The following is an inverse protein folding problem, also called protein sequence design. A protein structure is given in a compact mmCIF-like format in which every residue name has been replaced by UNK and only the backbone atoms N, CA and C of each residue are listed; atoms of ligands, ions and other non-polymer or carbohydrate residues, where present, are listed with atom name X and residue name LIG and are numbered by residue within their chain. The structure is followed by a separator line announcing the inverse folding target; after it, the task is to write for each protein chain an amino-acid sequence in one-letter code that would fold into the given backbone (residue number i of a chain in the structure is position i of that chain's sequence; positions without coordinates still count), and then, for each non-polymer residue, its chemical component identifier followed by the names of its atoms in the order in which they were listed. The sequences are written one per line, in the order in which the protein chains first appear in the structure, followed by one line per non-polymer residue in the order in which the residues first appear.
data_IF_837370958433
#
_entry.id   IF_837370958433
#
_cell.length_a   1.000
_cell.length_b   1.000
_cell.length_c   1.000
_cell.angle_alpha   90.00
_cell.angle_beta   90.00
_cell.angle_gamma   90.00
#
_symmetry.space_group_name_H-M   'P 1'
#
loop_
_entity.id
_entity.type
_entity.pdbx_description
1 polymer ?
#
# COMPACT_ATOMS: atom_id res chain seq x y z
N UNK A 1 18.27 3.25 18.47
CA UNK A 1 17.94 3.10 17.04
C UNK A 1 16.87 3.87 17.06
N UNK A 2 16.80 5.34 15.91
CA UNK A 2 15.83 5.64 16.03
C UNK A 2 15.02 5.12 13.97
N UNK A 3 13.99 4.58 14.15
CA UNK A 3 13.40 3.93 12.86
C UNK A 3 12.34 5.16 12.44
N UNK A 4 12.64 5.62 11.35
CA UNK A 4 11.93 6.44 10.38
C UNK A 4 11.63 5.97 8.69
N UNK A 5 11.50 4.52 8.71
CA UNK A 5 11.22 3.73 7.23
C UNK A 5 10.18 3.21 7.65
N UNK A 6 8.77 3.05 8.08
CA UNK A 6 7.68 2.74 8.15
C UNK A 6 7.18 2.65 6.73
N UNK A 7 7.15 3.41 5.74
CA UNK A 7 6.49 3.37 4.45
C UNK A 7 7.46 1.92 3.95
N UNK A 8 8.86 1.49 4.32
CA UNK A 8 8.75 -0.03 3.70
C UNK A 8 8.33 -0.76 4.11
N UNK A 9 8.17 -0.48 5.97
CA UNK A 9 7.43 -2.09 6.51
C UNK A 9 7.76 -1.31 8.29
N UNK A 10 6.67 -1.61 8.87
CA UNK A 10 6.50 -1.25 9.96
C UNK A 10 7.52 -2.76 11.02
N UNK A 11 8.85 -1.40 11.80
CA UNK A 11 9.51 -2.59 12.44
C UNK A 11 9.05 -2.70 13.80
N UNK A 12 8.50 -1.40 14.49
CA UNK A 12 7.64 -1.51 15.68
C UNK A 12 6.56 -2.18 15.56
N UNK A 13 5.73 -3.04 16.06
CA UNK A 13 4.94 -3.77 15.75
C UNK A 13 4.13 -4.13 17.08
N UNK A 14 2.95 -3.92 17.30
CA UNK A 14 1.88 -4.51 18.45
C UNK A 14 2.55 -5.76 19.12
N UNK A 15 2.63 -5.96 20.51
CA UNK A 15 3.46 -6.90 20.97
C UNK A 15 2.58 -8.00 20.55
N UNK A 16 0.85 -8.54 20.54
CA UNK A 16 0.30 -9.32 20.04
C UNK A 16 0.64 -9.53 18.67
N UNK A 17 1.54 -9.09 18.11
CA UNK A 17 1.46 -10.08 16.58
C UNK A 17 2.47 -10.80 16.56
N UNK A 18 3.38 -10.91 17.43
CA UNK A 18 4.46 -11.54 17.44
C UNK A 18 4.20 -12.56 18.45
N UNK A 19 3.33 -12.74 19.22
CA UNK A 19 2.63 -13.81 20.23
C UNK A 19 2.11 -14.61 19.01
N UNK A 20 1.19 -13.80 18.67
CA UNK A 20 0.19 -14.84 17.37
C UNK A 20 0.79 -15.26 16.88
N UNK A 21 1.74 -14.79 16.01
CA UNK A 21 2.32 -15.70 14.92
C UNK A 21 3.33 -16.86 15.87
N UNK A 22 3.99 -16.55 17.12
CA UNK A 22 4.44 -17.46 17.89
C UNK A 22 3.36 -18.82 17.88
N UNK A 23 2.13 -18.42 18.72
CA UNK A 23 1.46 -19.20 19.35
C UNK A 23 0.67 -20.28 17.76
N UNK A 24 0.66 -19.49 16.53
CA UNK A 24 0.48 -20.23 15.32
C UNK A 24 1.19 -20.93 14.71
N UNK A 25 1.93 -20.47 15.12
CA UNK A 25 3.71 -22.03 14.66
C UNK A 25 3.44 -23.10 15.14
N UNK A 26 3.02 -22.95 16.34
CA UNK A 26 2.60 -24.13 17.91
C UNK A 26 1.26 -25.00 17.56
N UNK A 27 0.52 -24.41 16.67
CA UNK A 27 -0.99 -24.70 17.24
C UNK A 27 -1.71 -24.68 15.52
N UNK A 28 -0.94 -24.55 14.19
CA UNK A 28 -2.02 -24.23 13.23
C UNK A 28 -1.86 -25.93 12.59
N UNK A 29 -2.90 -26.32 11.75
CA UNK A 29 -2.73 -27.10 11.16
C UNK A 29 -3.14 -26.56 9.55
N UNK A 30 -3.16 -28.06 8.76
CA UNK A 30 -3.40 -27.37 7.10
C UNK A 30 -5.32 -26.87 7.14
N UNK A 31 -5.29 -25.57 6.96
CA UNK A 31 -6.80 -25.70 6.29
C UNK A 31 -7.21 -25.92 5.43
N UNK A 32 -8.75 -26.29 5.75
CA UNK A 32 -9.47 -26.68 4.68
C UNK A 32 -9.29 -28.53 4.33
N UNK A 33 -8.22 -29.24 4.84
CA UNK A 33 -7.99 -30.47 4.64
C UNK A 33 -8.44 -31.87 5.70
N UNK A 34 -9.11 -31.57 6.71
CA UNK A 34 -9.38 -31.97 7.75
C UNK A 34 -10.27 -31.65 8.73
N UNK A 35 -11.28 -32.70 9.18
CA UNK A 35 -12.25 -32.78 10.03
C UNK A 35 -11.52 -32.73 11.44
N UNK A 36 -10.51 -32.77 11.96
CA UNK A 36 -9.84 -32.67 13.07
C UNK A 36 -9.69 -30.81 13.69
N UNK A 37 -10.19 -31.26 15.25
CA UNK A 37 -9.63 -29.55 15.45
C UNK A 37 -8.87 -28.46 15.32
N UNK A 38 -8.05 -29.23 14.83
CA UNK A 38 -6.30 -28.22 14.65
C UNK A 38 -6.72 -27.37 13.06
N UNK A 39 -7.13 -28.00 12.28
CA UNK A 39 -7.17 -27.75 10.83
C UNK A 39 -8.72 -26.86 10.81
N UNK A 40 -9.41 -27.07 11.60
CA UNK A 40 -11.13 -26.30 12.06
C UNK A 40 -10.31 -25.32 12.57
N UNK A 41 -9.68 -25.12 13.27
CA UNK A 41 -9.68 -23.79 14.36
C UNK A 41 -8.30 -22.87 13.06
N UNK A 42 -7.37 -23.49 12.48
CA UNK A 42 -6.84 -22.72 11.32
C UNK A 42 -7.87 -22.26 10.44
N UNK A 43 -8.52 -23.11 9.65
CA UNK A 43 -9.89 -22.28 9.28
C UNK A 43 -10.35 -21.11 9.46
N UNK A 44 -11.36 -21.43 10.67
CA UNK A 44 -11.58 -20.25 11.53
C UNK A 44 -11.19 -19.04 11.74
N UNK A 45 -9.76 -19.42 12.04
CA UNK A 45 -8.82 -18.07 12.22
C UNK A 45 -8.43 -17.29 11.10
N UNK A 46 -8.83 -17.72 9.72
CA UNK A 46 -8.62 -17.28 8.43
C UNK A 46 -9.92 -16.86 8.22
N UNK A 47 -10.75 -17.39 8.23
CA UNK A 47 -12.39 -16.63 8.10
C UNK A 47 -12.47 -15.41 8.98
N UNK A 48 -12.04 -15.73 9.91
CA UNK A 48 -12.49 -14.42 10.98
C UNK A 48 -11.16 -13.32 10.19
N UNK A 49 -10.30 -13.48 9.68
CA UNK A 49 -9.12 -12.68 9.51
C UNK A 49 -9.83 -12.07 8.65
N UNK A 50 -10.71 -12.28 7.12
CA UNK A 50 -11.40 -12.26 6.19
C UNK A 50 -12.35 -11.55 6.40
N UNK A 51 -13.27 -11.36 8.09
CA UNK A 51 -14.28 -10.83 7.77
C UNK A 51 -13.70 -9.60 8.62
N UNK A 52 -12.69 -9.48 9.54
CA UNK A 52 -11.93 -8.45 9.77
C UNK A 52 -11.66 -7.47 8.85
N UNK A 53 -10.91 -8.07 8.07
CA UNK A 53 -10.38 -7.38 6.47
C UNK A 53 -11.54 -6.49 5.97
N UNK A 54 -12.17 -7.32 5.89
CA UNK A 54 -13.65 -7.04 4.82
C UNK A 54 -14.81 -5.46 5.44
N UNK A 55 -14.57 -5.94 7.01
CA UNK A 55 -15.00 -4.96 7.88
C UNK A 55 -14.36 -3.38 7.94
N UNK A 56 -13.05 -3.88 7.85
CA UNK A 56 -12.43 -2.61 7.69
C UNK A 56 -11.95 -1.58 6.69
N UNK A 57 -12.48 -2.62 5.42
CA UNK A 57 -12.42 -1.77 4.31
C UNK A 57 -13.96 -1.48 4.01
N UNK A 58 -14.83 -1.72 4.71
CA UNK A 58 -16.65 -1.42 4.46
C UNK A 58 -17.05 -2.00 3.52
N UNK A 59 -16.30 -3.45 3.62
CA UNK A 59 -16.90 -4.42 2.59
C UNK A 59 -18.17 -4.85 2.61
N UNK A 60 -19.11 -5.29 2.03
CA UNK A 60 -20.36 -6.62 2.73
C UNK A 60 -19.76 -8.35 2.64
N UNK A 61 -18.87 -8.62 1.78
CA UNK A 61 -19.07 -10.28 1.27
C UNK A 61 -17.28 -10.66 2.36
N UNK A 62 -16.94 -11.04 2.86
CA UNK A 62 -15.70 -11.36 3.48
C UNK A 62 -15.15 -12.36 2.88
N UNK A 63 -15.96 -13.55 1.63
CA UNK A 63 -15.66 -14.56 0.63
C UNK A 63 -14.42 -14.14 -0.89
N UNK A 64 -15.07 -12.31 -0.32
CA UNK A 64 -14.35 -11.67 -1.45
C UNK A 64 -13.10 -11.07 -1.35
N UNK A 65 -12.75 -11.63 -0.03
CA UNK A 65 -11.44 -11.06 0.27
C UNK A 65 -10.11 -12.39 0.34
N UNK A 66 -9.21 -12.07 -0.97
CA UNK A 66 -7.90 -12.90 -1.08
C UNK A 66 -7.08 -12.88 -0.44
N UNK A 67 -6.36 -13.98 -0.22
CA UNK A 67 -4.69 -13.72 0.44
C UNK A 67 -3.54 -14.39 -0.44
N UNK A 68 -2.82 -12.99 -0.26
CA UNK A 68 -1.57 -12.91 -1.22
C UNK A 68 -0.58 -12.44 -0.33
N UNK A 69 0.93 -12.85 -0.86
CA UNK A 69 2.12 -12.91 0.08
C UNK A 69 1.91 -11.24 0.21
N UNK A 70 2.03 -10.00 -0.47
CA UNK A 70 2.11 -9.14 -0.40
C UNK A 70 0.85 -8.21 -1.73
N UNK A 71 0.85 -7.08 -1.44
CA UNK A 71 0.14 -5.97 -2.70
C UNK A 71 0.87 -6.30 -4.23
N UNK A 72 1.98 -6.62 -3.99
CA UNK A 72 2.76 -6.80 -5.14
C UNK A 72 2.51 -8.13 -5.76
N UNK A 73 1.96 -9.13 -5.01
CA UNK A 73 1.27 -10.34 -5.81
C UNK A 73 -0.08 -10.19 -6.01
N UNK A 74 -0.76 -9.27 -4.80
CA UNK A 74 -2.46 -8.98 -5.32
C UNK A 74 -2.82 -8.55 -6.52
N UNK A 75 -1.37 -7.21 -6.85
CA UNK A 75 -1.15 -6.30 -8.50
C UNK A 75 -1.47 -7.74 -9.54
N UNK A 76 -0.23 -8.36 -9.29
CA UNK A 76 0.02 -9.52 -10.42
C UNK A 76 -1.43 -10.20 -11.07
N UNK A 77 -1.61 -10.68 -9.55
CA UNK A 77 -3.40 -11.37 -9.59
C UNK A 77 -3.90 -10.48 -10.47
N UNK A 78 -4.81 -9.46 -10.28
CA UNK A 78 -5.28 -8.54 -11.03
C UNK A 78 -5.44 -8.31 -12.18
N UNK A 79 -3.89 -7.90 -12.42
CA UNK A 79 -3.35 -6.99 -14.24
C UNK A 79 -3.07 -8.19 -15.26
N UNK A 80 -2.88 -9.44 -14.37
CA UNK A 80 -2.60 -10.75 -15.29
C UNK A 80 -3.97 -11.62 -15.41
N UNK A 81 -4.76 -11.70 -14.47
CA UNK A 81 -6.13 -12.47 -14.77
C UNK A 81 -7.82 -11.24 -15.33
N UNK A 82 -7.08 -10.26 -15.46
CA UNK A 82 -8.00 -9.26 -15.71
C UNK A 82 -8.16 -8.76 -17.25
N UNK A 83 -7.04 -8.68 -17.91
CA UNK A 83 -6.79 -7.87 -18.70
C UNK A 83 -6.73 -8.73 -19.88
N UNK A 84 -6.89 -8.39 -21.33
CA UNK A 84 -7.02 -9.24 -22.52
C UNK A 84 -6.25 -8.43 -23.34
N UNK A 85 -5.80 -8.72 -24.69
CA UNK A 85 -4.96 -8.25 -25.96
C UNK A 85 -6.04 -7.00 -26.25
N UNK A 86 -5.55 -5.93 -26.51
CA UNK A 86 -5.86 -4.34 -27.40
C UNK A 86 -6.66 -3.84 -25.58
N UNK A 87 -6.96 -4.40 -24.50
CA UNK A 87 -7.66 -3.63 -23.42
C UNK A 87 -6.56 -2.41 -23.21
N UNK A 88 -7.81 -1.60 -22.86
CA UNK A 88 -6.72 0.03 -22.73
C UNK A 88 -6.98 0.26 -21.02
N UNK A 89 -5.84 0.60 -20.51
CA UNK A 89 -5.55 0.94 -19.17
C UNK A 89 -5.39 2.20 -18.57
N UNK A 90 -6.47 2.73 -18.06
CA UNK A 90 -5.56 4.36 -17.69
C UNK A 90 -4.79 4.09 -16.19
N UNK A 91 -4.17 4.88 -15.45
CA UNK A 91 -2.94 4.45 -14.66
C UNK A 91 -2.32 5.56 -14.33
N UNK A 92 -1.61 6.41 -13.20
CA UNK A 92 -0.68 7.42 -12.83
C UNK A 92 0.47 7.34 -12.54
N UNK A 93 1.03 8.42 -13.09
CA UNK A 93 2.44 8.72 -12.74
C UNK A 93 2.78 8.29 -10.91
N UNK A 94 1.64 8.51 -9.93
CA UNK A 94 2.06 8.13 -8.69
C UNK A 94 2.21 6.67 -8.70
N UNK A 95 2.02 5.79 -9.00
CA UNK A 95 2.19 4.49 -9.26
C UNK A 95 3.62 4.26 -8.43
N UNK A 96 3.24 2.72 -7.53
CA UNK A 96 4.58 2.01 -7.52
C UNK A 96 5.17 0.90 -8.74
N UNK A 97 6.53 0.97 -8.16
CA UNK A 97 6.64 -0.08 -9.45
C UNK A 97 5.70 -1.54 -9.48
N UNK A 98 5.25 -1.73 -8.14
CA UNK A 98 4.25 -2.96 -8.29
C UNK A 98 3.04 -3.33 -9.44
N UNK A 99 2.69 -1.71 -9.85
CA UNK A 99 1.49 -1.47 -10.99
C UNK A 99 2.03 -1.03 -11.82
N UNK A 100 3.98 -0.26 -12.19
CA UNK A 100 3.63 0.13 -13.10
C UNK A 100 4.70 -1.73 -14.22
N UNK A 101 5.15 -2.49 -13.40
CA UNK A 101 6.64 -3.41 -13.89
C UNK A 101 5.09 -4.51 -14.68
N UNK A 102 4.19 -4.94 -13.74
CA UNK A 102 3.04 -5.61 -14.48
C UNK A 102 2.38 -5.33 -15.94
N UNK A 103 2.17 -3.79 -15.70
CA UNK A 103 1.66 -3.24 -17.00
C UNK A 103 2.20 -3.08 -18.14
N UNK A 104 3.47 -2.57 -18.13
CA UNK A 104 4.64 -2.75 -18.78
C UNK A 104 4.47 -4.22 -19.49
N UNK A 105 4.53 -5.23 -18.61
CA UNK A 105 4.70 -6.23 -19.15
C UNK A 105 3.49 -6.74 -19.54
N UNK A 106 2.09 -6.53 -19.59
CA UNK A 106 1.15 -6.66 -20.33
C UNK A 106 1.10 -5.92 -21.58
N UNK A 107 1.45 -5.01 -21.79
CA UNK A 107 1.92 -4.06 -23.03
C UNK A 107 2.49 -4.91 -23.71
N UNK A 108 3.83 -5.38 -23.01
CA UNK A 108 4.82 -6.29 -23.87
C UNK A 108 4.08 -7.39 -24.92
N UNK A 109 3.81 -7.93 -23.61
CA UNK A 109 3.11 -9.55 -24.09
C UNK A 109 1.92 -9.14 -24.51
N UNK A 110 0.79 -8.58 -23.95
CA UNK A 110 -0.10 -8.80 -24.32
C UNK A 110 -0.78 -7.56 -25.19
N UNK A 111 -0.36 -6.89 -25.60
CA UNK A 111 -0.49 -5.93 -26.43
C UNK A 111 -1.78 -4.62 -25.84
N UNK A 112 -1.66 -4.89 -24.49
CA UNK A 112 -2.32 -3.72 -24.14
C UNK A 112 -1.91 -2.22 -23.96
N UNK A 113 -2.87 -1.73 -23.91
CA UNK A 113 -2.43 0.08 -24.10
C UNK A 113 -2.35 0.44 -22.87
N UNK A 114 -1.82 1.53 -22.63
CA UNK A 114 -2.01 2.35 -21.50
C UNK A 114 -1.45 3.74 -21.28
N UNK A 115 -2.90 4.42 -20.69
CA UNK A 115 -2.08 5.71 -20.52
C UNK A 115 -1.82 6.34 -19.29
N UNK A 116 -0.80 7.11 -18.84
CA UNK A 116 -0.16 7.41 -17.86
C UNK A 116 -1.06 8.73 -17.41
N UNK A 117 -1.78 9.06 -16.46
CA UNK A 117 -2.08 10.62 -15.76
C UNK A 117 -0.89 11.31 -15.20
N UNK A 118 -0.85 12.69 -15.53
CA UNK A 118 0.35 13.27 -14.95
C UNK A 118 -0.02 13.49 -13.57
N UNK A 119 1.31 13.27 -13.15
CA UNK A 119 1.73 14.13 -11.35
C UNK A 119 2.13 15.67 -11.64
N UNK A 120 2.29 16.62 -11.18
CA UNK A 120 2.49 18.42 -11.17
C UNK A 120 3.65 18.02 -9.82
N UNK A 121 4.61 19.10 -10.17
CA UNK A 121 5.97 19.07 -9.02
C UNK A 121 5.31 19.04 -7.83
N UNK A 122 4.19 19.25 -7.25
CA UNK A 122 3.45 18.86 -5.71
C UNK A 122 3.10 17.62 -5.84
N UNK A 123 3.07 16.58 -7.05
CA UNK A 123 2.90 15.02 -6.84
C UNK A 123 1.05 14.88 -7.19
N UNK A 124 0.60 15.71 -7.38
CA UNK A 124 -0.42 16.16 -7.19
C UNK A 124 -1.03 15.39 -8.44
N UNK A 125 -2.53 14.76 -8.60
CA UNK A 125 -2.52 14.00 -10.20
C UNK A 125 -3.64 14.97 -10.73
N UNK A 126 -3.88 15.14 -11.70
CA UNK A 126 -4.56 15.97 -12.81
C UNK A 126 -5.81 14.99 -13.38
N UNK A 127 -6.77 15.06 -11.99
CA UNK A 127 -7.79 14.08 -12.04
C UNK A 127 -8.59 14.80 -13.65
N UNK A 128 -8.73 15.49 -13.72
CA UNK A 128 -9.47 16.21 -14.86
C UNK A 128 -8.77 15.68 -16.42
N UNK A 129 -7.85 15.21 -16.16
CA UNK A 129 -7.12 14.22 -17.83
C UNK A 129 -7.73 12.67 -17.62
N UNK A 130 -8.56 12.43 -16.21
CA UNK A 130 -8.44 10.82 -16.53
C UNK A 130 -10.13 11.02 -17.79
N UNK A 131 -11.16 11.80 -17.50
CA UNK A 131 -12.34 11.27 -18.79
C UNK A 131 -12.11 11.45 -20.17
N UNK A 132 -10.85 12.37 -20.02
CA UNK A 132 -10.30 12.70 -21.37
C UNK A 132 -9.61 11.62 -22.08
N UNK A 133 -8.97 10.76 -21.38
CA UNK A 133 -8.13 9.76 -21.96
C UNK A 133 -8.93 8.51 -21.65
N UNK A 134 -9.95 8.32 -21.54
CA UNK A 134 -11.23 7.05 -21.77
C UNK A 134 -11.73 7.25 -23.42
N UNK A 135 -11.18 5.86 -23.44
CA UNK A 135 -11.29 5.21 -24.89
C UNK A 135 -12.45 4.56 -24.64
N UNK A 136 -13.07 3.97 -26.44
CA UNK A 136 -14.12 3.03 -26.52
C UNK A 136 -13.66 1.59 -25.88
N UNK A 137 -12.17 0.82 -25.48
CA UNK A 137 -11.80 0.18 -25.43
C UNK A 137 -10.67 0.41 -23.64
N UNK A 138 -11.44 1.36 -23.38
CA UNK A 138 -10.95 1.39 -21.66
C UNK A 138 -11.46 0.40 -21.08
N UNK A 139 -10.86 -0.04 -19.90
CA UNK A 139 -11.12 -1.66 -19.47
C UNK A 139 -11.87 -1.18 -17.81
N UNK A 140 -10.00 -0.63 -17.24
CA UNK A 140 -10.01 0.27 -16.12
C UNK A 140 -9.41 1.07 -15.54
N UNK A 141 -9.44 1.71 -15.11
CA UNK A 141 -8.42 2.61 -14.42
C UNK A 141 -7.55 1.93 -12.87
N UNK A 142 -6.56 1.81 -12.77
CA UNK A 142 -5.45 1.76 -11.34
C UNK A 142 -4.81 3.17 -10.93
N UNK A 143 -5.54 3.32 -9.59
CA UNK A 143 -4.68 4.51 -9.08
C UNK A 143 -3.90 4.09 -7.35
N UNK A 144 -3.24 4.36 -7.01
CA UNK A 144 -2.83 4.19 -5.62
C UNK A 144 -3.77 5.24 -5.09
N UNK A 145 -3.84 4.56 -3.81
CA UNK A 145 -4.48 5.85 -2.62
C UNK A 145 -3.52 6.94 -2.24
N UNK A 146 -2.36 6.58 -2.04
CA UNK A 146 -1.75 7.43 -1.47
C UNK A 146 -0.28 7.09 -1.89
N UNK A 147 0.77 8.60 -1.89
CA UNK A 147 1.94 7.83 -2.54
C UNK A 147 2.88 7.61 -1.36
N UNK A 148 3.63 6.56 -1.61
CA UNK A 148 4.62 6.13 -0.65
C UNK A 148 6.26 7.22 -0.97
N UNK A 149 6.05 8.10 -1.89
CA UNK A 149 7.41 9.17 -2.15
C UNK A 149 6.92 10.70 -1.73
N UNK A 150 5.20 11.03 -1.73
CA UNK A 150 5.05 12.90 -1.77
C UNK A 150 4.35 12.13 -0.36
N UNK A 151 3.54 11.66 0.17
CA UNK A 151 2.77 10.71 1.30
C UNK A 151 1.22 12.37 0.95
N UNK A 152 0.95 12.14 -0.29
CA UNK A 152 0.07 12.43 -0.92
C UNK A 152 -1.61 12.00 -1.17
N UNK A 153 -2.13 12.11 -0.52
CA UNK A 153 -3.83 10.98 -0.69
C UNK A 153 -3.94 11.76 -2.28
N UNK A 154 -4.51 10.44 -2.39
CA UNK A 154 -5.25 10.77 -4.11
C UNK A 154 -7.06 10.93 -4.17
N UNK A 155 -7.53 11.20 -4.28
CA UNK A 155 -8.68 11.27 -4.52
C UNK A 155 -9.83 10.68 -5.11
N UNK A 156 -9.10 9.12 -4.39
CA UNK A 156 -10.02 8.07 -5.21
C UNK A 156 -11.53 7.76 -5.11
N UNK A 157 -12.50 8.62 -4.24
CA UNK A 157 -13.34 9.09 -4.31
C UNK A 157 -14.13 9.92 -5.98
N UNK A 158 -13.71 10.49 -6.23
CA UNK A 158 -13.78 11.33 -7.38
C UNK A 158 -12.96 10.30 -8.19
N UNK A 159 -12.25 9.26 -8.60
CA UNK A 159 -11.70 8.47 -9.28
C UNK A 159 -12.65 7.36 -9.79
N UNK A 160 -13.03 6.78 -8.56
CA UNK A 160 -14.42 5.86 -9.06
C UNK A 160 -15.63 6.57 -9.12
N UNK A 161 -16.05 7.55 -8.73
CA UNK A 161 -17.02 8.04 -9.75
C UNK A 161 -16.78 8.45 -11.01
N UNK A 162 -16.37 8.36 -11.75
CA UNK A 162 -15.32 8.33 -13.06
C UNK A 162 -15.94 7.47 -13.65
N UNK A 163 -14.97 6.05 -13.05
CA UNK A 163 -15.21 4.77 -13.21
C UNK A 163 -16.31 4.09 -13.41
N UNK A 164 -17.37 4.62 -12.30
CA UNK A 164 -18.97 4.12 -12.22
C UNK A 164 -19.68 4.49 -13.21
N UNK A 165 -19.35 6.09 -14.03
CA UNK A 165 -19.94 6.95 -14.89
C UNK A 165 -19.65 6.67 -16.05
N UNK A 166 -18.38 5.45 -16.58
CA UNK A 166 -18.00 5.41 -17.42
C UNK A 166 -18.23 3.53 -17.42
N UNK A 167 -18.79 2.52 -16.75
CA UNK A 167 -18.27 1.35 -16.84
C UNK A 167 -17.65 1.24 -16.54
N UNK A 168 -16.16 1.05 -16.09
CA UNK A 168 -15.18 1.06 -15.97
C UNK A 168 -14.80 -0.08 -14.56
N UNK A 169 -13.51 -0.74 -14.45
CA UNK A 169 -13.33 -1.20 -13.25
C UNK A 169 -11.99 -0.21 -12.74
N UNK A 170 -12.86 -0.03 -11.40
CA UNK A 170 -11.75 0.74 -10.27
C UNK A 170 -10.94 -0.15 -9.71
N UNK A 171 -9.72 -0.26 -10.39
CA UNK A 171 -8.59 -0.86 -8.73
C UNK A 171 -7.45 -0.04 -8.43
N UNK A 172 -7.46 -0.49 -7.21
CA UNK A 172 -6.80 0.62 -5.68
C UNK A 172 -5.79 -0.08 -5.65
N UNK A 173 -4.46 0.54 -5.70
CA UNK A 173 -3.08 0.25 -4.66
C UNK A 173 -3.48 0.38 -3.13
N UNK A 174 -3.70 0.26 -2.35
CA UNK A 174 -4.10 0.38 -1.04
C UNK A 174 -2.59 0.41 -0.38
N UNK A 175 -1.42 0.07 -0.84
CA UNK A 175 -0.44 -0.03 0.03
C UNK A 175 0.30 0.41 0.74
N UNK A 176 -0.23 1.80 0.94
CA UNK A 176 0.23 3.33 1.82
C UNK A 176 -1.03 3.32 2.90
N UNK A 177 -2.35 3.15 2.31
CA UNK A 177 -3.07 3.87 3.02
C UNK A 177 -3.91 2.64 3.92
N UNK A 178 -3.95 1.40 3.77
CA UNK A 178 -4.19 0.26 4.20
C UNK A 178 -4.23 0.21 5.92
N UNK A 179 -4.76 0.57 6.77
CA UNK A 179 -4.39 0.58 7.90
C UNK A 179 -3.91 1.56 8.25
N UNK A 180 -3.63 2.89 7.25
CA UNK A 180 -3.29 4.62 7.95
C UNK A 180 -4.20 5.60 7.26
N UNK A 181 -5.29 5.35 6.84
CA UNK A 181 -6.17 5.85 6.54
C UNK A 181 -7.68 5.40 6.45
N UNK A 182 -8.86 5.55 6.64
CA UNK A 182 -10.33 5.31 5.74
C UNK A 182 -10.51 5.05 4.78
N UNK A 183 -10.66 3.75 4.36
CA UNK A 183 -10.98 3.03 3.09
C UNK A 183 -12.62 2.77 3.30
N UNK A 184 -13.36 3.01 2.41
CA UNK A 184 -14.75 2.72 1.89
C UNK A 184 -15.09 2.33 0.71
N UNK A 185 -14.80 0.93 0.27
CA UNK A 185 -15.06 0.43 -0.93
C UNK A 185 -16.47 0.58 -1.85
N UNK A 186 -17.36 0.31 -1.03
CA UNK A 186 -18.38 0.92 -1.20
C UNK A 186 -18.53 2.64 -1.92
N UNK A 187 -18.31 3.29 -0.78
CA UNK A 187 -18.24 5.04 -1.09
C UNK A 187 -17.64 5.15 -1.88
N UNK A 188 -16.48 4.55 -2.30
CA UNK A 188 -15.34 4.93 -3.44
C UNK A 188 -15.37 4.23 -4.19
N UNK A 189 -16.73 3.37 -4.68
CA UNK A 189 -16.86 3.05 -6.03
C UNK A 189 -15.83 1.96 -6.51
N UNK A 190 -14.95 1.08 -5.29
CA UNK A 190 -13.72 0.51 -5.36
C UNK A 190 -13.94 -1.16 -6.12
N UNK A 191 -13.73 -1.25 -6.93
CA UNK A 191 -13.70 -2.26 -7.54
C UNK A 191 -13.10 -3.58 -7.25
N UNK A 192 -11.78 -3.34 -7.10
CA UNK A 192 -10.50 -4.12 -6.58
C UNK A 192 -9.71 -3.44 -5.92
N UNK A 193 -9.75 -3.87 -4.35
CA UNK A 193 -8.28 -3.21 -3.22
C UNK A 193 -7.50 -4.35 -3.44
N UNK A 194 -6.24 -3.77 -3.54
CA UNK A 194 -4.90 -4.94 -3.23
C UNK A 194 -4.26 -3.91 -1.92
N UNK A 195 -3.90 -4.73 -0.87
CA UNK A 195 -2.83 -3.79 0.19
C UNK A 195 -2.09 -4.91 0.56
N UNK A 196 -1.60 -4.56 1.55
CA UNK A 196 0.17 -5.30 1.74
C UNK A 196 -0.32 -5.22 3.59
N UNK A 197 0.33 -6.23 4.57
CA UNK A 197 -0.10 -6.41 5.59
C UNK A 197 0.91 -6.03 6.56
N UNK A 198 2.29 -6.20 6.16
CA UNK A 198 3.01 -6.16 6.94
C UNK A 198 3.76 -4.11 7.01
N UNK A 199 3.11 -3.44 6.30
CA UNK A 199 3.04 -1.63 6.47
C UNK A 199 2.08 -1.24 7.64
N UNK A 200 1.00 -0.59 7.23
CA UNK A 200 0.10 0.20 8.34
C UNK A 200 -0.54 -0.74 8.97
N UNK A 201 -0.90 -1.84 8.44
CA UNK A 201 -1.47 -3.30 8.81
C UNK A 201 -0.66 -3.89 10.34
N UNK A 202 0.34 -3.40 10.64
CA UNK A 202 1.17 -3.71 11.51
C UNK A 202 1.45 -5.74 11.16
N UNK A 203 0.76 -6.34 10.65
CA UNK A 203 1.20 -8.02 10.44
C UNK A 203 2.34 -7.94 9.83
N UNK A 204 2.41 -9.46 9.80
CA UNK A 204 3.94 -10.29 9.47
C UNK A 204 4.71 -9.64 8.01
N UNK A 205 5.57 -9.82 7.34
CA UNK A 205 6.04 -10.21 6.03
C UNK A 205 5.18 -11.28 5.61
N UNK A 206 5.30 -11.06 4.08
CA UNK A 206 4.78 -11.80 3.72
C UNK A 206 3.15 -12.61 3.96
N UNK A 207 2.35 -11.15 4.12
CA UNK A 207 0.99 -11.43 4.51
C UNK A 207 0.64 -10.22 3.74
N UNK A 208 -0.38 -10.32 2.27
CA UNK A 208 -1.65 -9.34 1.98
C UNK A 208 -2.31 -10.11 1.50
N UNK A 209 -3.02 -8.96 0.28
CA UNK A 209 -4.39 -9.39 -0.14
C UNK A 209 -4.79 -8.48 -1.26
N UNK A 210 -6.18 -8.97 -1.32
CA UNK A 210 -7.09 -8.27 -2.78
C UNK A 210 -8.83 -8.75 -1.85
N UNK A 211 -9.71 -7.44 -2.20
CA UNK A 211 -10.84 -7.47 -2.34
C UNK A 211 -11.38 -7.53 -3.23
N UNK A 212 -12.39 -8.22 -3.78
CA UNK A 212 -12.55 -8.26 -5.45
C UNK A 212 -14.25 -8.11 -5.42
N UNK A 213 -14.39 -7.30 -5.99
CA UNK A 213 -16.26 -6.87 -5.98
C UNK A 213 -16.95 -8.04 -6.92
N UNK A 214 -17.91 -8.49 -6.36
CA UNK A 214 -18.91 -9.46 -6.90
C UNK A 214 -19.10 -9.04 -8.47
N UNK A 215 -19.37 -10.09 -9.37
CA UNK A 215 -19.22 -10.09 -10.39
C UNK A 215 -17.77 -9.63 -11.54
N UNK A 216 -16.99 -9.12 -11.17
CA UNK A 216 -15.75 -9.52 -11.86
C UNK A 216 -15.36 -10.45 -11.37
N UNK A 217 -14.70 -11.21 -12.35
CA UNK A 217 -13.79 -12.66 -13.19
C UNK A 217 -12.70 -12.12 -13.36
N UNK A 218 -11.57 -12.56 -12.65
CA UNK A 218 -10.21 -12.41 -12.39
C UNK A 218 -9.52 -14.17 -12.94
N UNK A 219 -8.89 -14.33 -13.72
CA UNK A 219 -8.50 -15.22 -14.30
C UNK A 219 -7.17 -15.81 -13.27
N UNK A 220 -7.48 -17.22 -12.86
CA UNK A 220 -6.34 -17.03 -11.41
C UNK A 220 -4.67 -17.13 -12.10
N UNK A 221 -3.96 -16.94 -11.39
CA UNK A 221 -2.50 -16.28 -11.49
C UNK A 221 -1.53 -17.64 -11.31
N UNK A 222 -2.26 -18.41 -10.39
CA UNK A 222 -1.24 -19.88 -10.07
C UNK A 222 -2.63 -20.62 -9.85
N UNK A 223 -2.43 -21.85 -10.50
CA UNK A 223 -3.75 -23.06 -10.28
C UNK A 223 -2.63 -23.93 -9.70
N UNK A 224 -3.62 -25.12 -8.76
CA UNK A 224 -3.01 -25.70 -8.24
C UNK A 224 -4.43 -26.56 -7.07
N UNK A 225 -3.17 -26.91 -5.91
CA UNK A 225 -4.06 -27.84 -4.62
C UNK A 225 -4.72 -26.27 -4.11
N UNK A 226 -6.16 -26.48 -3.77
CA UNK A 226 -7.07 -25.80 -3.18
C UNK A 226 -7.51 -26.14 -1.86
N UNK A 227 -7.63 -27.58 -1.44
CA UNK A 227 -8.52 -28.31 -0.60
C UNK A 227 -9.58 -29.23 -0.91
N UNK A 228 -10.44 -28.09 -1.76
CA UNK A 228 -11.36 -28.48 -2.25
C UNK A 228 -11.75 -29.28 -3.83
N UNK A 229 -12.79 -29.90 -4.06
CA UNK A 229 -12.89 -30.14 -5.57
C UNK A 229 -11.64 -31.16 -6.15
N UNK A 230 -10.72 -31.65 -5.53
CA UNK A 230 -9.91 -32.69 -5.36
C UNK A 230 -10.07 -33.48 -6.93
N UNK A 231 -11.45 -34.07 -7.40
CA UNK A 231 -10.98 -34.86 -8.85
C UNK A 231 -11.97 -33.92 -9.84
N UNK A 232 -11.77 -32.61 -9.57
CA UNK A 232 -12.18 -31.67 -10.69
C UNK A 232 -10.54 -31.17 -11.24
N UNK A 233 -10.70 -31.58 -12.81
CA UNK A 233 -9.62 -31.21 -13.46
C UNK A 233 -9.11 -29.54 -13.38
N UNK A 234 -10.43 -28.72 -13.49
CA UNK A 234 -10.23 -27.33 -13.60
C UNK A 234 -9.89 -26.70 -11.99
N UNK A 235 -9.49 -25.61 -11.76
CA UNK A 235 -9.23 -24.98 -10.40
C UNK A 235 -10.83 -24.42 -10.09
N UNK A 236 -10.94 -23.98 -8.89
CA UNK A 236 -12.45 -24.02 -8.25
C UNK A 236 -12.82 -22.61 -8.92
N UNK A 237 -13.91 -22.15 -9.29
CA UNK A 237 -14.53 -21.36 -9.91
C UNK A 237 -14.77 -20.41 -8.76
N UNK A 238 -15.34 -20.67 -7.27
CA UNK A 238 -16.00 -19.84 -6.30
C UNK A 238 -14.64 -18.93 -5.73
N UNK A 239 -14.75 -18.17 -5.32
CA UNK A 239 -14.02 -17.33 -4.35
C UNK A 239 -14.12 -17.79 -2.72
N UNK A 240 -13.27 -17.28 -2.49
CA UNK A 240 -12.14 -16.51 -2.11
C UNK A 240 -10.88 -17.67 -3.27
N UNK A 241 -11.03 -19.25 -3.07
CA UNK A 241 -10.19 -20.10 -3.67
C UNK A 241 -10.10 -19.92 -4.99
N UNK A 242 -10.78 -19.62 -5.77
CA UNK A 242 -10.34 -19.19 -7.43
C UNK A 242 -8.81 -18.68 -7.50
N UNK A 243 -8.68 -17.99 -6.61
CA UNK A 243 -7.47 -16.62 -6.67
C UNK A 243 -6.27 -17.41 -6.05
N UNK A 244 -7.03 -18.24 -4.43
CA UNK A 244 -5.42 -18.92 -3.79
C UNK A 244 -5.04 -20.60 -4.36
N UNK A 245 -3.94 -20.77 -4.27
CA UNK A 245 -3.65 -21.79 -4.61
C UNK A 245 -2.29 -22.41 -3.54
N UNK A 246 -2.28 -24.00 -3.32
CA UNK A 246 -1.28 -24.15 -2.08
C UNK A 246 -1.76 -23.81 -0.86
N UNK A 247 -0.77 -24.36 0.61
CA UNK A 247 -1.11 -23.83 1.63
C UNK A 247 -1.49 -22.67 2.00
N UNK A 248 -2.20 -21.60 2.79
CA UNK A 248 -1.89 -20.57 3.12
C UNK A 248 -0.64 -20.05 4.40
N UNK A 249 -0.28 -19.06 4.18
CA UNK A 249 0.51 -18.60 5.07
C UNK A 249 -0.05 -18.29 6.80
N UNK A 250 -0.68 -19.55 7.20
CA UNK A 250 -1.60 -18.99 8.30
C UNK A 250 -0.48 -18.41 9.27
N UNK A 251 0.18 -18.72 9.53
CA UNK A 251 1.34 -18.10 10.84
C UNK A 251 1.07 -16.82 10.74
N UNK A 252 1.65 -16.20 9.26
CA UNK A 252 1.81 -14.70 8.94
C UNK A 252 0.07 -14.28 8.76
N UNK A 253 -0.64 -14.75 8.93
CA UNK A 253 -2.17 -13.86 8.53
C UNK A 253 -2.94 -13.92 10.15
N UNK A 254 -2.67 -15.08 11.31
CA UNK A 254 -2.70 -15.00 12.50
C UNK A 254 -2.15 -13.10 13.31
N UNK A 255 -0.67 -13.35 12.92
CA UNK A 255 -0.30 -11.64 13.12
C UNK A 255 -0.59 -10.86 11.84
N UNK A 256 -1.14 -11.21 11.10
CA UNK A 256 -2.10 -9.83 10.03
C UNK A 256 -3.34 -9.58 10.94
N UNK A 257 -4.08 -11.05 11.81
CA UNK A 257 -5.33 -10.50 12.40
C UNK A 257 -4.83 -9.97 13.63
N UNK A 258 -3.92 -9.70 14.15
CA UNK A 258 -3.84 -9.22 15.17
C UNK A 258 -3.06 -7.83 15.33
N UNK A 259 -2.56 -7.60 14.11
CA UNK A 259 -2.22 -6.38 13.66
C UNK A 259 -3.76 -5.43 13.25
N UNK A 260 -4.72 -5.88 12.96
CA UNK A 260 -6.21 -5.40 12.70
C UNK A 260 -6.85 -5.31 14.10
N UNK A 261 -6.84 -6.36 15.08
CA UNK A 261 -7.71 -6.16 16.29
C UNK A 261 -6.40 -5.25 17.00
N UNK A 262 -5.14 -4.53 17.28
CA UNK A 262 -4.62 -3.84 17.02
C UNK A 262 -5.34 -2.33 16.89
N UNK A 263 -5.42 -2.40 15.64
CA UNK A 263 -6.20 -0.77 14.89
C UNK A 263 -7.81 -0.84 15.39
N UNK A 264 -8.29 -1.93 15.87
CA UNK A 264 -9.83 -1.73 15.90
C UNK A 264 -9.75 -1.15 16.93
N UNK A 265 -9.39 -1.83 18.22
CA UNK A 265 -9.39 -1.12 19.36
C UNK A 265 -8.70 -0.04 19.88
N UNK A 266 -7.84 0.59 19.04
CA UNK A 266 -6.84 1.58 19.16
C UNK A 266 -7.62 2.68 18.60
N UNK A 267 -8.59 2.40 17.61
CA UNK A 267 -9.06 3.21 16.48
C UNK A 267 -7.99 4.11 15.46
N UNK A 268 -8.49 3.56 14.08
CA UNK A 268 -7.58 4.19 12.75
C UNK A 268 -7.71 5.30 12.97
N UNK A 269 -8.53 6.54 12.96
CA UNK A 269 -8.40 8.07 13.20
C UNK A 269 -7.27 8.59 14.49
N UNK A 270 -7.00 7.23 15.47
CA UNK A 270 -6.02 7.84 16.60
C UNK A 270 -4.94 7.65 16.45
N UNK A 271 -4.36 6.11 15.41
CA UNK A 271 -3.25 6.16 14.83
C UNK A 271 -2.95 7.12 13.97
N UNK A 272 -4.12 7.50 12.88
CA UNK A 272 -3.57 8.49 11.73
C UNK A 272 -3.23 10.07 12.30
N UNK A 273 -4.04 10.64 13.40
CA UNK A 273 -3.84 11.64 13.98
C UNK A 273 -2.53 11.53 14.40
N UNK A 274 -2.24 10.48 15.35
CA UNK A 274 -0.73 10.76 16.31
C UNK A 274 0.71 10.28 15.01
N UNK A 275 0.16 9.67 14.25
CA UNK A 275 1.24 9.93 12.92
C UNK A 275 1.18 10.94 12.31
N UNK A 276 0.35 11.52 11.90
CA UNK A 276 0.21 13.05 11.19
C UNK A 276 0.78 14.12 12.23
N UNK A 277 0.81 14.10 13.68
CA UNK A 277 1.13 15.14 14.34
C UNK A 277 2.67 15.49 14.80
N UNK A 278 3.15 13.59 14.41
CA UNK A 278 4.67 13.34 14.41
C UNK A 278 5.35 14.39 13.01
N UNK A 279 5.00 13.98 11.82
CA UNK A 279 4.70 14.48 10.11
C UNK A 279 4.99 15.08 10.88
N UNK A 280 4.24 16.18 11.34
CA UNK A 280 4.10 18.03 11.30
C UNK A 280 4.92 18.80 12.43
N UNK A 281 5.27 18.13 13.16
CA UNK A 281 6.50 18.50 13.81
C UNK A 281 7.80 18.61 13.61
N UNK A 282 8.21 17.32 12.39
CA UNK A 282 9.18 16.64 11.66
C UNK A 282 9.27 18.32 10.63
N UNK A 283 8.60 17.98 9.80
CA UNK A 283 8.27 19.15 8.65
C UNK A 283 8.66 20.69 9.45
N UNK A 284 7.56 21.07 10.46
CA UNK A 284 7.71 22.47 10.89
C UNK A 284 9.32 22.65 11.43
N UNK A 285 10.00 21.44 11.98
CA UNK A 285 11.54 21.64 12.96
C UNK A 285 12.12 21.81 11.22
N UNK A 286 11.92 21.34 10.11
CA UNK A 286 12.78 21.13 9.38
C UNK A 286 12.62 22.03 7.96
N UNK A 287 11.04 22.62 7.86
CA UNK A 287 11.28 23.55 6.66
C UNK A 287 11.91 24.67 6.46
N UNK A 288 12.30 25.41 7.45
CA UNK A 288 13.47 26.83 7.00
C UNK A 288 14.54 26.55 6.80
N UNK A 289 15.30 25.54 6.71
CA UNK A 289 16.62 25.16 6.76
C UNK A 289 16.74 25.14 5.13
N UNK A 290 17.98 25.79 5.36
CA UNK A 290 18.75 26.25 4.05
C UNK A 290 18.96 25.30 3.02
N UNK A 291 18.49 26.13 2.15
CA UNK A 291 18.66 24.65 0.54
C UNK A 291 17.94 23.11 1.07
N UNK A 292 16.97 23.08 1.53
CA UNK A 292 16.41 22.00 1.86
C UNK A 292 14.79 22.20 0.87
N UNK A 293 15.02 20.68 0.17
CA UNK A 293 13.66 20.80 -0.54
C UNK A 293 13.03 19.80 0.00
N UNK A 294 11.77 20.14 0.02
CA UNK A 294 10.93 19.30 0.63
C UNK A 294 9.57 18.64 -0.75
N UNK A 295 9.20 17.36 -0.50
CA UNK A 295 8.37 17.04 -1.47
C UNK A 295 7.04 16.74 -1.03
N UNK A 296 5.89 16.74 -1.89
CA UNK A 296 4.98 16.55 -1.84
C UNK A 296 3.39 17.81 -1.47
N UNK A 297 2.45 18.24 -1.24
CA UNK A 297 1.45 18.91 -0.80
C UNK A 297 1.41 18.94 0.19
N UNK A 298 1.45 20.53 1.05
CA UNK A 298 1.09 20.33 2.59
C UNK A 298 0.21 21.56 2.95
N UNK A 299 -0.16 22.08 1.59
CA UNK A 299 -1.08 23.13 2.01
C UNK A 299 -1.83 23.16 1.01
N UNK A 300 -3.09 23.35 1.00
CA UNK A 300 -4.26 23.93 -0.18
C UNK A 300 -4.12 25.16 -0.29
N UNK A 301 -4.67 25.55 -1.75
CA UNK A 301 -4.63 27.34 -1.77
C UNK A 301 -5.18 28.67 -1.09
N UNK A 302 -5.54 27.75 -0.44
CA UNK A 302 -6.00 29.10 0.97
C UNK A 302 -4.92 28.88 2.01
N UNK A 303 -3.77 27.93 2.01
CA UNK A 303 -2.63 27.78 3.16
C UNK A 303 -3.20 26.97 4.03
N UNK A 304 -4.06 26.07 4.31
CA UNK A 304 -4.38 25.47 5.58
C UNK A 304 -4.02 24.14 5.19
N UNK A 305 -3.58 23.40 6.15
CA UNK A 305 -3.16 21.69 6.08
C UNK A 305 -3.99 20.80 5.27
N UNK A 306 -3.41 20.01 4.52
CA UNK A 306 -4.46 19.05 3.41
C UNK A 306 -4.22 17.86 4.36
N UNK A 307 -4.92 16.84 4.35
CA UNK A 307 -4.74 15.55 4.78
C UNK A 307 -3.90 14.91 4.00
N UNK A 308 -3.13 13.87 4.79
CA UNK A 308 -1.90 12.75 4.22
C UNK A 308 -1.66 12.19 4.95
N UNK A 309 -1.32 11.14 4.41
CA UNK A 309 -0.21 10.22 5.35
C UNK A 309 1.16 10.59 5.80
N UNK A 310 1.58 9.75 6.73
CA UNK A 310 2.88 10.19 7.11
C UNK A 310 4.40 10.02 6.78
N UNK A 311 4.28 11.13 5.92
CA UNK A 311 5.52 10.62 4.76
C UNK A 311 6.25 12.20 4.59
N UNK A 312 7.72 12.10 4.54
CA UNK A 312 8.03 13.47 4.28
C UNK A 312 9.57 13.08 3.49
N UNK A 313 9.49 13.27 2.12
CA UNK A 313 10.79 13.22 1.71
C UNK A 313 11.72 14.76 1.09
N UNK A 314 12.41 14.64 1.71
CA UNK A 314 13.67 15.83 1.34
C UNK A 314 14.84 15.38 0.61
N UNK A 315 15.22 16.53 0.04
CA UNK A 315 16.54 16.71 -0.04
C UNK A 315 17.48 17.73 0.14
N UNK A 316 18.91 17.95 0.68
CA UNK A 316 19.50 19.05 0.81
C UNK A 316 20.28 19.40 -0.10
N UNK A 317 20.33 20.42 -0.81
CA UNK A 317 21.11 21.13 -2.21
C UNK A 317 21.49 19.93 -3.20
N UNK A 318 22.34 19.46 -3.66
CA UNK A 318 22.93 18.38 -4.82
C UNK A 318 23.20 17.50 -4.04
N UNK A 319 23.08 17.25 -2.44
CA UNK A 319 23.75 16.01 -1.67
C UNK A 319 23.02 14.82 -2.51
N UNK A 320 23.89 13.64 -2.40
CA UNK A 320 22.96 12.21 -3.14
C UNK A 320 22.12 12.01 -1.69
N UNK A 321 21.46 11.41 -1.73
CA UNK A 321 20.09 11.02 -0.90
C UNK A 321 20.67 10.31 -0.14
N UNK A 322 21.13 9.10 -0.84
CA UNK A 322 22.10 7.79 -0.17
C UNK A 322 23.27 8.22 0.64
N UNK A 323 23.60 9.19 0.72
CA UNK A 323 25.18 9.66 1.30
C UNK A 323 24.49 10.53 2.78
N UNK A 324 23.11 11.33 2.62
CA UNK A 324 22.47 11.91 3.78
C UNK A 324 22.29 10.79 4.32
N UNK A 325 21.32 9.71 4.11
CA UNK A 325 21.09 8.31 4.72
C UNK A 325 21.86 7.59 5.21
N UNK A 326 22.97 7.54 5.03
CA UNK A 326 24.05 6.57 5.09
C UNK A 326 24.93 7.54 6.77
N UNK A 327 25.02 9.33 6.69
CA UNK A 327 25.26 10.09 7.50
C UNK A 327 24.31 9.70 8.55
N UNK A 328 22.95 9.81 8.51
CA UNK A 328 21.83 9.48 9.55
C UNK A 328 22.05 8.03 10.29
N UNK A 329 22.72 7.51 9.37
CA UNK A 329 22.50 5.78 10.14
C UNK A 329 23.72 5.90 10.65
N UNK A 330 24.84 6.09 10.47
CA UNK A 330 26.35 5.80 10.93
C UNK A 330 26.43 7.26 12.46
N UNK A 331 26.13 8.06 12.10
CA UNK A 331 26.72 8.84 12.98
C UNK A 331 25.10 9.30 14.24
N UNK A 332 23.76 9.33 13.79
CA UNK A 332 22.57 9.61 14.48
C UNK A 332 22.16 8.40 15.04
N UNK A 333 21.83 7.43 14.48
CA UNK A 333 21.59 5.83 14.60
C UNK A 333 20.01 5.90 14.06
N UNK A 334 20.11 6.51 13.41
CA UNK A 334 18.32 6.90 12.34
C UNK A 334 18.33 6.48 11.14
N UNK A 335 17.58 5.18 11.23
CA UNK A 335 17.13 4.60 9.86
C UNK A 335 16.09 5.37 9.04
N UNK A 336 16.39 5.61 7.62
CA UNK A 336 15.61 6.51 6.63
C UNK A 336 15.77 5.37 5.33
N UNK A 337 14.97 6.10 4.38
CA UNK A 337 14.95 5.42 3.20
C UNK A 337 15.83 6.28 2.19
N UNK A 338 16.82 6.30 1.42
CA UNK A 338 16.93 7.09 0.19
C UNK A 338 16.72 6.24 -1.38
N UNK A 339 17.18 7.24 -2.04
CA UNK A 339 16.60 7.08 -3.35
C UNK A 339 15.15 7.26 -4.25
N UNK A 340 15.22 6.14 -5.52
CA UNK A 340 14.04 5.75 -6.24
C UNK A 340 12.49 5.13 -5.81
N UNK A 341 12.56 5.01 -4.32
CA UNK A 341 10.93 4.45 -3.40
C UNK A 341 10.39 3.38 -4.59
N UNK A 342 11.04 3.10 -5.49
CA UNK A 342 10.16 2.02 -6.64
C UNK A 342 9.46 3.16 -7.02
N UNK A 343 9.15 4.37 -7.01
CA UNK A 343 8.00 5.57 -7.98
C UNK A 343 8.65 6.10 -9.31
N UNK A 344 9.54 5.36 -9.92
CA UNK A 344 9.56 5.98 -11.15
C UNK A 344 9.42 7.20 -12.07
N UNK A 345 8.47 7.28 -11.61
CA UNK A 345 7.11 8.34 -12.59
C UNK A 345 7.02 9.45 -11.73
N UNK A 346 7.00 8.66 -10.75
CA UNK A 346 6.77 10.52 -9.05
C UNK A 346 7.99 11.12 -9.55
N UNK A 347 9.09 10.37 -9.11
CA UNK A 347 10.70 10.96 -9.61
C UNK A 347 10.86 12.13 -10.55
N UNK A 348 10.14 11.56 -11.62
CA UNK A 348 10.29 12.07 -12.86
C UNK A 348 9.69 13.53 -12.83
N UNK A 349 8.31 13.40 -12.53
CA UNK A 349 7.66 14.68 -12.41
C UNK A 349 8.10 15.68 -11.24
N UNK A 350 8.62 15.38 -10.31
CA UNK A 350 9.41 16.17 -8.70
C UNK A 350 10.44 16.67 -9.18
N UNK A 351 11.12 15.89 -10.61
CA UNK A 351 12.76 16.45 -11.02
C UNK A 351 13.79 15.84 -10.16
N UNK A 352 13.32 14.68 -9.43
CA UNK A 352 14.60 14.07 -8.27
C UNK A 352 14.67 12.38 -8.93
N UNK A 353 14.97 12.53 -10.10
CA UNK A 353 14.78 10.86 -10.57
C UNK A 353 16.52 10.57 -10.68
N UNK A 354 17.42 11.55 -10.73
CA UNK A 354 18.86 11.90 -10.43
C UNK A 354 18.98 11.52 -9.25
N UNK A 355 18.89 12.31 -8.21
CA UNK A 355 19.17 12.24 -6.80
C UNK A 355 18.47 11.39 -5.91
N UNK A 356 17.40 11.56 -6.44
CA UNK A 356 16.80 10.60 -5.64
C UNK A 356 15.84 11.75 -4.27
N UNK A 357 15.39 11.18 -3.61
CA UNK A 357 15.11 11.63 -2.00
C UNK A 357 15.40 11.09 -0.41
N UNK A 358 15.35 11.74 0.08
CA UNK A 358 15.63 10.93 1.65
C UNK A 358 14.15 10.85 2.34
N UNK A 359 14.16 9.68 2.18
CA UNK A 359 12.07 9.85 2.51
C UNK A 359 12.13 9.19 3.85
N UNK A 360 11.42 10.35 4.89
CA UNK A 360 11.03 9.92 6.51
C UNK A 360 9.41 9.80 6.61
N UNK A 361 9.46 8.30 7.23
CA UNK A 361 8.54 7.77 7.64
C UNK A 361 7.59 7.47 8.58
N UNK A 362 6.17 8.28 9.63
CA UNK A 362 6.55 7.97 11.05
C UNK A 362 5.46 7.00 11.41
N UNK A 363 5.76 6.21 12.31
CA UNK A 363 4.66 5.02 12.86
C UNK A 363 4.36 5.93 14.31
N UNK A 364 2.92 5.38 14.43
CA UNK A 364 2.13 5.67 15.45
C UNK A 364 2.80 5.04 17.22
N UNK A 365 4.07 4.44 16.90
CA UNK A 365 4.43 4.23 17.82
C UNK A 365 6.10 4.66 18.42
N UNK A 366 6.85 6.16 16.99
CA UNK A 366 7.39 6.76 17.08
C UNK A 366 7.21 7.95 18.34
N UNK A 367 8.25 8.38 19.01
CA UNK A 367 7.97 9.54 20.34
C UNK A 367 8.37 10.79 19.46
N UNK A 368 8.12 11.76 20.42
CA UNK A 368 8.56 13.26 20.28
C UNK A 368 10.40 13.26 20.45
N UNK A 369 10.75 12.98 21.04
CA UNK A 369 11.72 12.79 20.94
C UNK A 369 12.73 12.36 20.31
N UNK A 370 12.34 11.31 19.47
CA UNK A 370 13.01 10.86 18.26
C UNK A 370 12.86 11.75 16.86
N UNK A 371 11.97 12.18 17.10
CA UNK A 371 11.75 13.21 15.79
C UNK A 371 12.54 14.45 16.19
N UNK A 372 12.37 14.98 17.58
CA UNK A 372 13.15 16.03 17.88
C UNK A 372 14.94 15.62 17.61
N UNK A 373 15.35 14.88 17.56
CA UNK A 373 16.45 13.93 17.32
C UNK A 373 17.11 13.86 15.80
N UNK A 374 15.51 13.61 14.83
CA UNK A 374 16.19 13.85 13.77
C UNK A 374 15.89 14.91 13.10
N UNK A 375 15.20 15.91 13.74
CA UNK A 375 15.51 17.01 13.17
C UNK A 375 16.84 17.97 13.54
N UNK A 376 16.88 17.32 14.59
CA UNK A 376 18.32 18.12 14.81
C UNK A 376 19.71 17.54 14.28
N UNK A 377 19.77 16.69 13.93
CA UNK A 377 20.12 15.52 12.78
C UNK A 377 20.24 16.24 11.80
N UNK A 378 19.44 16.49 10.38
CA UNK A 378 19.50 17.13 9.35
C UNK A 378 19.67 18.95 9.53
N UNK A 379 19.61 19.58 10.73
CA UNK A 379 19.99 20.94 11.06
C UNK A 379 21.48 20.86 10.36
N UNK A 380 22.18 19.81 11.64
CA UNK A 380 23.71 19.30 11.59
C UNK A 380 24.31 19.40 10.56
N UNK A 381 23.63 18.28 9.67
CA UNK A 381 24.24 18.10 8.42
C UNK A 381 23.89 18.89 7.83
N UNK A 382 22.95 19.67 7.31
CA UNK A 382 22.78 20.95 6.60
C UNK A 382 24.24 22.13 6.87
N UNK A 383 24.53 22.53 8.02
CA UNK A 383 25.65 23.17 8.20
C UNK A 383 26.94 22.23 7.87
N UNK A 384 26.74 20.96 7.75
CA UNK A 384 28.23 20.66 6.93
C UNK A 384 28.55 21.19 5.73
N UNK A 385 28.00 20.80 4.99
CA UNK A 385 27.41 21.07 3.70
C UNK A 385 27.40 22.64 3.16
#
# INVERSE_FOLDING_TARGET
MIYLDKAATSYHKPEEVAEAVYEAVKATGNSGRGANSISLNTTKMLYDTREKLCKLFNGKDSSRITFAYNATEALNIVIRGLFKEKDHIITTEAEHNSVLRPLYRSRREENTELTFIKCDKMGRLEISEIEKSIRKNTKAIICTHASNLTGNIMDIEKVGKICRENNLIFIVDASQSAGSISIDIERQNIDILCFTGHKSLYGAQGTGGLYVREGILIDPLKVGGSGIDTYNTEHPAEMPERLEAGTLNSHGIAGLKAGIDFINRTGLEKIHSREKELMWRFYSGIKDIKNIKIYGEFFDTDGREIDRIAIVSINLGDIDSAEICDILNIEYDIVTRAGGHCAPLMHKALGTDIQGAVRFSFSYFNTEEEIDAAINAIKEIAESF
#
